data_IF_478227016648
#
_entry.id   IF_478227016648
#
_cell.length_a   1.000
_cell.length_b   1.000
_cell.length_c   1.000
_cell.angle_alpha   90.00
_cell.angle_beta   90.00
_cell.angle_gamma   90.00
#
_symmetry.space_group_name_H-M   'P 1'
#
loop_
_entity.id
_entity.type
_entity.pdbx_description
1 polymer ?
#
# COMPACT_ATOMS: atom_id res chain seq x y z
N UNK A 1 -4.85 18.85 -33.59
CA UNK A 1 -4.19 19.33 -32.71
C UNK A 1 -3.62 18.52 -31.51
N UNK A 2 -2.88 17.50 -31.90
CA UNK A 2 -2.34 16.53 -31.34
C UNK A 2 -1.60 16.99 -29.71
N UNK A 3 -2.37 17.41 -28.53
CA UNK A 3 -1.69 17.41 -27.33
C UNK A 3 -0.44 16.45 -26.87
N UNK A 4 0.95 16.74 -27.24
CA UNK A 4 2.25 16.28 -26.89
C UNK A 4 2.02 16.28 -25.08
N UNK A 5 1.83 14.88 -24.28
CA UNK A 5 1.64 14.72 -23.55
C UNK A 5 3.02 14.70 -23.15
N UNK A 6 3.74 15.35 -22.03
CA UNK A 6 5.02 15.09 -21.76
C UNK A 6 5.77 14.39 -20.97
N UNK A 7 4.56 13.61 -20.23
CA UNK A 7 4.45 12.30 -19.32
C UNK A 7 4.64 12.85 -17.74
N UNK A 8 4.45 13.35 -17.37
CA UNK A 8 3.77 14.32 -16.24
C UNK A 8 2.70 14.78 -15.96
N UNK A 9 1.41 13.93 -15.79
CA UNK A 9 0.80 14.67 -15.14
C UNK A 9 0.60 15.64 -13.52
N UNK A 10 0.34 16.98 -14.03
CA UNK A 10 0.28 18.21 -13.01
C UNK A 10 -0.85 17.81 -12.05
N UNK A 11 -0.71 18.75 -10.70
CA UNK A 11 -2.18 18.06 -10.06
C UNK A 11 -3.48 18.64 -10.19
N UNK A 12 -3.52 19.99 -11.22
CA UNK A 12 -4.54 20.30 -11.48
C UNK A 12 -5.00 19.75 -12.83
N UNK A 13 -4.28 19.49 -13.61
CA UNK A 13 -4.37 18.26 -14.14
C UNK A 13 -5.27 17.46 -13.88
N UNK A 14 -5.17 16.42 -13.26
CA UNK A 14 -5.59 15.07 -12.35
C UNK A 14 -6.63 15.36 -11.60
N UNK A 15 -6.86 17.11 -10.72
CA UNK A 15 -8.29 17.15 -10.37
C UNK A 15 -9.12 17.62 -11.59
N UNK A 16 -8.72 18.31 -12.45
CA UNK A 16 -9.87 18.74 -13.86
C UNK A 16 -9.89 17.17 -14.57
N UNK A 17 -9.43 16.79 -14.11
CA UNK A 17 -9.58 15.69 -15.41
C UNK A 17 -11.01 14.38 -14.26
N UNK A 18 -10.42 14.33 -13.39
CA UNK A 18 -11.11 13.57 -11.80
C UNK A 18 -12.69 14.55 -11.79
N UNK A 19 -12.92 15.81 -11.62
CA UNK A 19 -13.94 16.61 -11.88
C UNK A 19 -14.56 16.66 -13.06
N UNK A 20 -14.60 16.26 -14.36
CA UNK A 20 -15.02 16.50 -15.73
C UNK A 20 -15.41 15.03 -15.56
N UNK A 21 -15.20 13.91 -14.98
CA UNK A 21 -16.26 12.54 -15.14
C UNK A 21 -17.54 12.67 -14.09
N UNK A 22 -17.83 13.62 -13.44
CA UNK A 22 -18.60 13.53 -12.95
C UNK A 22 -19.64 14.66 -14.02
N UNK A 23 -19.71 15.46 -14.29
CA UNK A 23 -20.47 16.36 -15.37
C UNK A 23 -20.89 15.64 -16.37
N UNK A 24 -19.92 14.76 -17.23
CA UNK A 24 -20.76 14.60 -18.52
C UNK A 24 -21.44 12.96 -18.47
N UNK A 25 -22.65 12.95 -18.93
CA UNK A 25 -23.35 11.90 -19.40
C UNK A 25 -22.53 10.82 -20.32
N UNK A 26 -22.32 9.68 -19.96
CA UNK A 26 -22.15 8.59 -21.21
C UNK A 26 -20.51 8.33 -20.91
N UNK A 27 -19.92 7.15 -20.55
CA UNK A 27 -19.34 5.98 -20.67
C UNK A 27 -17.99 5.96 -21.22
N UNK A 28 -17.58 7.55 -21.40
CA UNK A 28 -16.01 7.44 -21.81
C UNK A 28 -15.11 8.07 -20.98
N UNK A 29 -15.75 9.40 -19.95
CA UNK A 29 -15.43 10.02 -19.03
C UNK A 29 -15.36 9.19 -18.04
N UNK A 30 -16.03 8.05 -17.56
CA UNK A 30 -15.54 6.66 -16.55
C UNK A 30 -14.86 5.78 -16.79
N UNK A 31 -14.65 5.73 -18.07
CA UNK A 31 -13.56 4.76 -18.93
C UNK A 31 -12.20 6.00 -18.53
N UNK A 32 -11.89 6.89 -18.98
CA UNK A 32 -10.32 7.63 -18.98
C UNK A 32 -10.34 7.57 -17.68
N UNK A 33 -11.16 8.12 -16.55
CA UNK A 33 -10.95 8.11 -15.12
C UNK A 33 -10.45 7.00 -14.62
N UNK A 34 -11.04 5.67 -14.86
CA UNK A 34 -10.58 4.98 -14.74
C UNK A 34 -9.54 4.13 -15.10
N UNK A 35 -9.28 4.11 -16.26
CA UNK A 35 -7.73 3.84 -16.68
C UNK A 35 -6.61 4.40 -15.66
N UNK A 36 -6.81 5.76 -15.59
CA UNK A 36 -6.03 6.69 -15.50
C UNK A 36 -5.49 6.63 -14.23
N UNK A 37 -7.25 6.39 -13.29
CA UNK A 37 -6.65 6.05 -11.46
C UNK A 37 -6.15 4.64 -11.34
N UNK A 38 -6.57 3.78 -11.93
CA UNK A 38 -5.43 2.35 -11.88
C UNK A 38 -4.21 2.62 -12.25
N UNK A 39 -3.57 3.72 -12.78
CA UNK A 39 -2.45 3.66 -13.18
C UNK A 39 -1.83 4.32 -12.37
N UNK A 40 -2.46 5.74 -11.81
CA UNK A 40 -1.80 6.23 -10.73
C UNK A 40 -2.00 5.83 -9.01
N UNK A 41 -2.95 4.36 -9.24
CA UNK A 41 -3.17 4.04 -7.76
C UNK A 41 -1.93 2.20 -7.99
N UNK A 42 -1.41 2.14 -9.05
CA UNK A 42 -0.79 1.00 -8.93
C UNK A 42 0.92 1.57 -8.94
N UNK A 43 0.94 2.91 -9.52
CA UNK A 43 1.81 3.76 -9.34
C UNK A 43 2.63 3.86 -7.87
N UNK A 44 1.17 4.12 -7.04
CA UNK A 44 1.44 5.13 -5.66
C UNK A 44 1.84 3.64 -4.75
N UNK A 45 1.13 2.61 -5.35
CA UNK A 45 1.30 1.23 -4.40
C UNK A 45 2.95 0.83 -4.95
N UNK A 46 3.21 1.09 -6.01
CA UNK A 46 4.50 0.62 -6.47
C UNK A 46 5.62 1.12 -5.82
N UNK A 47 4.97 2.67 -5.36
CA UNK A 47 6.38 3.75 -4.44
C UNK A 47 6.46 2.90 -3.14
N UNK A 48 4.97 2.34 -2.06
CA UNK A 48 5.17 1.83 -0.97
C UNK A 48 5.91 0.38 -0.99
N UNK A 49 5.85 -0.05 -2.12
CA UNK A 49 6.33 -0.98 -2.03
C UNK A 49 8.08 -1.22 -2.51
N UNK A 50 8.29 -0.07 -2.80
CA UNK A 50 9.83 0.41 -3.02
C UNK A 50 10.64 0.80 -1.61
N UNK A 51 9.69 1.80 -0.79
CA UNK A 51 9.72 1.87 0.53
C UNK A 51 10.06 1.06 1.38
N UNK A 52 9.01 -0.10 1.38
CA UNK A 52 9.31 -1.28 2.07
C UNK A 52 10.59 -2.31 1.67
N UNK A 53 10.77 -2.16 0.73
CA UNK A 53 12.06 -2.58 0.60
C UNK A 53 13.46 -1.51 0.99
N UNK A 54 13.09 -0.79 1.58
CA UNK A 54 14.18 0.39 2.00
C UNK A 54 14.74 1.42 1.11
N UNK A 55 13.98 1.44 0.00
CA UNK A 55 14.73 2.67 -1.39
C UNK A 55 13.79 4.00 -0.44
N UNK A 56 14.44 5.25 -0.86
CA UNK A 56 14.23 6.50 0.00
C UNK A 56 12.79 6.84 -1.56
N UNK A 57 11.57 7.26 -1.09
CA UNK A 57 10.98 7.65 -2.12
C UNK A 57 10.36 9.33 -1.68
N UNK A 58 9.99 10.11 -2.64
CA UNK A 58 9.57 11.40 -2.89
C UNK A 58 7.95 11.08 -1.88
N UNK A 59 8.09 10.88 -0.87
CA UNK A 59 6.73 11.26 0.70
C UNK A 59 6.12 12.04 0.26
N UNK A 60 6.38 13.01 -0.08
CA UNK A 60 5.37 14.48 -0.26
C UNK A 60 4.72 14.32 -1.78
N UNK A 61 5.21 13.32 -2.33
CA UNK A 61 4.38 13.22 -3.74
C UNK A 61 3.73 12.06 -3.52
N UNK A 62 3.83 11.36 -2.89
CA UNK A 62 2.61 9.67 -2.47
C UNK A 62 1.55 10.77 -1.15
N UNK A 63 1.84 11.69 -0.60
CA UNK A 63 0.88 11.93 0.23
C UNK A 63 0.08 13.38 -1.33
N UNK A 64 0.77 13.80 -1.78
CA UNK A 64 -0.10 14.55 -2.51
C UNK A 64 -1.21 13.71 -3.29
N UNK A 65 -0.58 12.53 -3.81
CA UNK A 65 -1.79 12.13 -4.82
C UNK A 65 -2.72 11.09 -3.62
N UNK A 66 -2.51 10.90 -2.46
CA UNK A 66 -3.49 10.33 -1.50
C UNK A 66 -4.20 11.45 -0.77
N UNK A 67 -4.17 13.13 -0.98
CA UNK A 67 -5.06 13.97 -0.81
C UNK A 67 -5.95 14.33 -1.84
N UNK A 68 -5.60 13.94 -2.90
CA UNK A 68 -6.16 13.90 -4.37
C UNK A 68 -7.39 13.19 -4.17
N UNK A 69 -7.52 11.68 -3.84
CA UNK A 69 -8.72 10.91 -3.49
C UNK A 69 -9.51 11.45 -2.43
N UNK A 70 -9.03 12.32 -0.96
CA UNK A 70 -9.82 12.57 -0.24
C UNK A 70 -10.85 13.60 -0.65
N UNK A 71 -9.78 14.97 -1.44
CA UNK A 71 -10.59 16.20 -2.06
C UNK A 71 -11.44 15.95 -2.48
N UNK A 72 -11.81 14.72 -3.55
CA UNK A 72 -12.44 14.18 -4.27
C UNK A 72 -14.26 14.32 -3.81
N UNK A 73 -14.23 13.44 -2.64
CA UNK A 73 -15.11 13.45 -1.87
C UNK A 73 -14.96 14.08 0.24
N UNK A 74 -15.51 15.41 0.31
CA UNK A 74 -15.38 15.85 1.43
C UNK A 74 -15.69 15.62 2.45
N UNK A 75 -16.74 14.71 2.46
CA UNK A 75 -17.82 14.06 3.63
C UNK A 75 -17.00 12.59 3.60
N UNK A 76 -16.98 11.79 2.82
CA UNK A 76 -17.48 10.51 3.23
C UNK A 76 -16.21 9.49 2.85
N UNK A 77 -15.04 9.85 2.52
CA UNK A 77 -13.52 8.93 1.84
C UNK A 77 -13.74 8.26 1.21
N UNK A 78 -14.64 8.34 0.70
CA UNK A 78 -15.92 6.95 -0.39
C UNK A 78 -14.56 6.54 -1.53
N UNK A 79 -13.83 7.30 -2.11
CA UNK A 79 -12.91 6.92 -3.18
C UNK A 79 -11.35 6.61 -2.80
N UNK A 80 -11.43 7.29 -1.77
CA UNK A 80 -10.04 6.91 -1.40
C UNK A 80 -9.95 5.52 -0.60
N UNK A 81 -11.18 4.96 0.07
CA UNK A 81 -11.89 3.69 0.61
C UNK A 81 -11.17 2.72 -0.47
N UNK A 82 -12.67 2.81 -1.72
CA UNK A 82 -13.01 1.93 -3.19
C UNK A 82 -11.76 1.72 -3.67
N UNK A 83 -11.51 3.32 -3.85
CA UNK A 83 -10.25 3.35 -5.22
C UNK A 83 -9.11 3.48 -5.29
N UNK A 84 -8.15 3.43 -3.44
CA UNK A 84 -7.11 3.20 -3.32
C UNK A 84 -6.70 2.09 -2.15
N UNK A 85 -7.52 2.48 -0.81
CA UNK A 85 -7.20 1.79 0.37
C UNK A 85 -7.31 0.12 0.16
N UNK A 86 -8.44 -0.50 -0.69
CA UNK A 86 -8.83 -1.72 -1.14
C UNK A 86 -7.66 -2.29 -1.36
N UNK A 87 -7.03 -1.81 -2.67
CA UNK A 87 -5.90 -2.59 -3.75
C UNK A 87 -4.41 -2.32 -2.66
N UNK A 88 -4.30 -0.94 -2.11
CA UNK A 88 -3.26 -1.15 -1.05
C UNK A 88 -3.13 -1.82 0.23
N UNK A 89 -4.11 -2.70 0.51
CA UNK A 89 -4.51 -3.18 1.88
C UNK A 89 -4.09 -4.94 1.08
N UNK A 90 -4.84 -5.27 -0.45
CA UNK A 90 -4.36 -6.42 -0.76
C UNK A 90 -3.19 -6.97 -1.23
N UNK A 91 -2.50 -5.45 -1.72
CA UNK A 91 -0.84 -5.41 -2.56
C UNK A 91 -0.06 -5.84 -1.06
N UNK A 92 -0.31 -5.52 -0.02
CA UNK A 92 0.72 -4.98 1.22
C UNK A 92 0.30 -6.80 1.80
N UNK A 93 -0.82 -7.45 1.82
CA UNK A 93 -0.97 -9.05 2.42
C UNK A 93 0.03 -9.57 0.81
N UNK A 94 0.08 -9.58 -0.34
CA UNK A 94 0.67 -10.05 -0.93
C UNK A 94 1.99 -10.10 -0.81
N UNK A 95 2.57 -8.54 -0.69
CA UNK A 95 3.99 -8.04 -0.12
C UNK A 95 4.57 -8.98 1.12
N UNK A 96 3.83 -9.02 2.27
CA UNK A 96 4.28 -9.62 3.11
C UNK A 96 3.89 -11.30 3.53
N UNK A 97 3.31 -12.10 2.34
CA UNK A 97 2.79 -13.12 2.51
C UNK A 97 4.48 -13.74 1.72
N UNK A 98 4.84 -12.94 0.79
CA UNK A 98 6.44 -13.52 -0.30
C UNK A 98 7.13 -13.36 1.13
N UNK A 99 6.96 -12.65 1.86
CA UNK A 99 8.26 -11.65 2.74
C UNK A 99 8.54 -12.97 4.11
N UNK A 100 7.17 -13.42 4.17
CA UNK A 100 7.04 -14.15 5.20
C UNK A 100 7.79 -15.58 4.96
N UNK A 101 7.12 -16.34 3.82
CA UNK A 101 7.72 -17.39 3.08
C UNK A 101 9.28 -17.13 3.05
N UNK A 102 9.91 -16.22 2.36
CA UNK A 102 11.30 -16.17 1.81
C UNK A 102 12.01 -16.02 3.16
N UNK A 103 11.65 -15.47 4.18
CA UNK A 103 12.13 -15.13 5.72
C UNK A 103 12.30 -16.73 6.49
N UNK A 104 10.93 -17.68 6.37
CA UNK A 104 10.59 -18.83 6.85
C UNK A 104 11.62 -19.63 6.34
N UNK A 105 12.07 -19.78 5.28
CA UNK A 105 12.75 -20.33 4.62
C UNK A 105 14.60 -20.05 5.07
N UNK A 106 14.36 -19.18 5.53
CA UNK A 106 16.52 -18.49 5.60
C UNK A 106 16.80 -17.91 6.63
N UNK A 107 15.92 -17.27 7.45
CA UNK A 107 16.16 -16.53 8.77
C UNK A 107 15.87 -17.82 10.11
N UNK A 108 16.63 -17.59 11.41
CA UNK A 108 16.11 -17.80 12.00
C UNK A 108 14.67 -17.49 12.78
N UNK A 109 14.21 -18.41 13.91
CA UNK A 109 12.73 -17.96 14.68
C UNK A 109 13.12 -16.05 15.00
N UNK A 110 14.16 -16.19 15.83
CA UNK A 110 14.53 -14.81 16.51
C UNK A 110 14.74 -13.67 15.79
N UNK A 111 15.52 -13.60 14.55
CA UNK A 111 15.89 -12.92 13.51
C UNK A 111 14.29 -12.68 12.78
N UNK A 112 13.51 -13.53 12.20
CA UNK A 112 12.03 -14.07 11.54
C UNK A 112 11.29 -12.89 12.71
N UNK A 113 11.07 -12.81 13.84
CA UNK A 113 10.58 -12.21 15.32
C UNK A 113 10.94 -10.74 14.85
N UNK A 114 12.38 -10.82 15.02
CA UNK A 114 12.84 -9.33 14.88
C UNK A 114 12.63 -8.72 13.54
N UNK A 115 12.53 -9.33 12.69
CA UNK A 115 11.90 -8.40 10.89
C UNK A 115 10.05 -8.19 10.95
N UNK A 116 9.59 -9.08 11.85
CA UNK A 116 7.84 -9.11 12.17
C UNK A 116 7.75 -7.51 12.64
N UNK A 117 8.83 -7.25 13.79
CA UNK A 117 8.25 -6.30 14.76
C UNK A 117 9.29 -4.76 13.88
N UNK A 118 10.06 -4.82 13.00
CA UNK A 118 10.22 -4.13 12.39
C UNK A 118 9.32 -3.17 11.08
N UNK A 119 9.04 -4.73 10.58
CA UNK A 119 8.17 -4.02 9.74
C UNK A 119 6.80 -3.77 10.39
N UNK A 120 6.18 -3.77 11.35
CA UNK A 120 4.78 -3.70 11.92
C UNK A 120 5.36 -1.77 12.24
N UNK A 121 6.70 -1.44 12.97
CA UNK A 121 6.80 -0.17 13.19
C UNK A 121 6.87 0.52 11.73
N UNK A 122 7.76 0.19 10.91
CA UNK A 122 7.85 0.99 9.81
C UNK A 122 6.38 0.93 8.81
N UNK A 123 5.43 0.14 8.65
CA UNK A 123 3.94 0.36 8.64
C UNK A 123 3.61 1.33 9.41
N UNK A 124 3.68 1.37 10.89
CA UNK A 124 3.16 2.49 11.80
C UNK A 124 3.43 3.77 11.45
N UNK A 125 5.07 3.99 11.24
CA UNK A 125 5.44 5.14 10.65
C UNK A 125 5.16 5.49 9.41
N UNK A 126 4.80 4.82 8.36
CA UNK A 126 4.11 4.73 6.66
C UNK A 126 2.88 5.65 7.14
N UNK A 127 1.97 5.13 8.14
CA UNK A 127 0.99 5.53 8.32
C UNK A 127 0.69 6.95 8.88
N UNK A 128 1.69 7.38 9.49
CA UNK A 128 1.59 8.90 10.27
C UNK A 128 2.08 9.81 9.01
N UNK A 129 3.17 9.71 8.15
CA UNK A 129 3.27 10.16 7.32
C UNK A 129 2.92 10.47 6.48
N UNK A 130 1.94 9.85 5.53
CA UNK A 130 1.09 10.07 4.41
C UNK A 130 -0.05 9.53 4.13
N UNK A 131 -0.08 8.41 4.63
CA UNK A 131 -1.39 7.44 5.06
C UNK A 131 -2.64 8.12 5.73
N UNK A 132 -3.67 7.85 5.68
CA UNK A 132 -5.18 7.72 6.35
C UNK A 132 -4.86 7.11 7.84
N UNK A 133 -5.48 7.46 8.90
CA UNK A 133 -5.55 7.28 10.11
C UNK A 133 -6.22 6.48 10.26
N UNK A 134 -8.00 6.05 9.41
CA UNK A 134 -8.49 5.20 9.54
C UNK A 134 -7.73 4.03 8.58
N UNK A 135 -7.10 3.82 7.87
CA UNK A 135 -6.57 3.05 7.38
C UNK A 135 -5.61 2.24 8.53
N UNK A 136 -5.22 3.18 9.55
CA UNK A 136 -4.14 2.54 10.53
C UNK A 136 -4.41 1.32 10.70
N UNK A 137 -5.34 0.80 11.94
CA UNK A 137 -5.99 -0.53 12.11
C UNK A 137 -5.64 -1.60 11.02
N UNK A 138 -6.61 -1.55 9.83
CA UNK A 138 -6.57 -2.47 8.65
C UNK A 138 -5.47 -2.84 8.34
N UNK A 139 -4.23 -2.00 7.93
CA UNK A 139 -3.11 -1.99 7.53
C UNK A 139 -2.08 -2.98 8.34
N UNK A 140 -2.28 -2.54 10.09
CA UNK A 140 -1.33 -3.16 10.43
C UNK A 140 -2.00 -4.51 10.78
N UNK A 141 -3.37 -4.88 11.11
CA UNK A 141 -4.15 -6.02 10.71
C UNK A 141 -3.63 -6.96 9.79
N UNK A 142 -3.57 -6.42 8.46
CA UNK A 142 -3.39 -7.27 7.55
C UNK A 142 -2.06 -7.66 7.49
N UNK A 143 -1.01 -6.94 7.57
CA UNK A 143 0.49 -7.27 7.78
C UNK A 143 0.67 -8.06 9.03
N UNK A 144 0.39 -8.44 10.21
CA UNK A 144 -0.09 -9.31 10.98
C UNK A 144 -0.20 -10.45 10.89
N UNK A 145 -1.37 -10.44 10.22
CA UNK A 145 -2.31 -11.32 9.85
C UNK A 145 -1.00 -12.24 8.86
N UNK A 146 -0.69 -11.60 7.75
CA UNK A 146 0.20 -12.58 6.86
C UNK A 146 1.48 -12.77 7.58
N UNK A 147 2.24 -12.15 8.48
CA UNK A 147 3.52 -12.65 9.27
C UNK A 147 3.27 -12.87 9.88
N UNK A 148 2.28 -13.57 10.68
CA UNK A 148 2.18 -14.45 11.83
C UNK A 148 1.28 -15.50 11.51
N UNK A 149 -0.08 -14.93 11.83
CA UNK A 149 -1.58 -15.97 11.47
C UNK A 149 -1.14 -17.10 10.63
N UNK A 150 -1.28 -16.48 9.51
CA UNK A 150 -0.89 -17.65 8.13
C UNK A 150 0.00 -18.72 8.70
N UNK A 151 1.04 -18.43 9.45
CA UNK A 151 2.51 -19.13 9.43
C UNK A 151 2.77 -20.15 10.95
N UNK A 152 1.78 -19.68 11.64
CA UNK A 152 1.69 -19.83 12.85
C UNK A 152 2.18 -21.56 13.40
N UNK A 153 1.51 -22.46 12.61
CA UNK A 153 2.59 -23.79 12.72
C UNK A 153 3.46 -24.31 12.56
N UNK A 154 4.40 -23.39 11.41
CA UNK A 154 5.45 -23.47 10.70
C UNK A 154 6.50 -22.46 11.53
N UNK A 155 5.82 -21.70 12.34
CA UNK A 155 6.55 -20.80 13.27
C UNK A 155 6.99 -21.62 14.48
N UNK A 156 6.03 -22.02 14.93
CA UNK A 156 6.04 -23.09 16.14
C UNK A 156 7.28 -24.22 16.06
N UNK A 157 6.90 -24.63 14.49
CA UNK A 157 8.23 -25.59 14.55
C UNK A 157 9.63 -24.95 14.43
N UNK A 158 9.55 -23.90 14.33
CA UNK A 158 10.97 -23.32 14.01
C UNK A 158 11.37 -22.97 15.23
N UNK A 159 10.30 -22.63 15.86
CA UNK A 159 10.88 -21.67 17.14
C UNK A 159 11.33 -23.44 18.31
N UNK A 160 10.80 -24.35 18.04
CA UNK A 160 11.39 -25.32 18.72
C UNK A 160 12.57 -26.25 18.18
N UNK A 161 13.24 -26.01 17.19
CA UNK A 161 14.62 -26.25 16.29
C UNK A 161 15.28 -25.48 16.88
N UNK A 162 14.81 -24.09 17.43
CA UNK A 162 15.76 -22.91 17.34
C UNK A 162 16.11 -22.96 19.06
N UNK A 163 15.38 -23.24 19.78
CA UNK A 163 15.51 -23.45 21.27
C UNK A 163 16.85 -25.21 21.36
N UNK A 164 16.50 -25.86 20.38
CA UNK A 164 17.43 -27.13 20.65
C UNK A 164 18.48 -26.92 20.43
N UNK A 165 19.16 -26.45 19.04
CA UNK A 165 20.24 -25.70 18.91
C UNK A 165 20.90 -24.94 19.80
N UNK A 166 20.26 -24.06 20.77
CA UNK A 166 20.86 -23.37 21.41
C UNK A 166 20.92 -23.65 23.06
N UNK A 167 20.48 -25.11 23.17
CA UNK A 167 21.16 -26.23 24.38
C UNK A 167 22.03 -26.85 24.44
#
# INVERSE_FOLDING_TARGET
MALQMDGRLTRNEILEFMANAEVKEGRVTNQVYGEMNDRVRDTVISLIDREREGEQIDEALVKNVLDIYVEMDEDSMKYYVKDFEESMLKDTAIFYSKKALDWIASKSYEDYMLKVEECLKNEEARIQRYLRYKSKHKLLEVAEYELLSVHASKLEEKKQINLAANA
#
